data_IF_227231697321
#
_entry.id   IF_227231697321
#
_cell.length_a   1.000
_cell.length_b   1.000
_cell.length_c   1.000
_cell.angle_alpha   90.00
_cell.angle_beta   90.00
_cell.angle_gamma   90.00
#
_symmetry.space_group_name_H-M   'P 1'
#
loop_
_entity.id
_entity.type
_entity.pdbx_description
1 polymer ?
#
# COMPACT_ATOMS: atom_id res chain seq x y z
N UNK A 1 -9.28 -12.77 -5.53
CA UNK A 1 -9.43 -13.68 -5.36
C UNK A 1 -10.61 -14.10 -5.94
N UNK A 2 -11.42 -15.23 -6.22
CA UNK A 2 -12.41 -15.19 -6.91
C UNK A 2 -13.36 -15.55 -5.99
N UNK A 3 -15.01 -15.33 -5.92
CA UNK A 3 -15.85 -15.35 -5.46
C UNK A 3 -16.42 -16.94 -4.74
N UNK A 4 -15.89 -17.47 -5.65
CA UNK A 4 -15.82 -19.19 -4.54
C UNK A 4 -14.95 -19.03 -3.53
N UNK A 5 -13.76 -18.59 -3.70
CA UNK A 5 -12.46 -18.95 -2.98
C UNK A 5 -12.96 -17.94 -1.27
N UNK A 6 -13.64 -16.82 -1.89
CA UNK A 6 -14.15 -15.83 -0.74
C UNK A 6 -15.22 -16.45 0.30
N UNK A 7 -16.02 -17.23 -0.29
CA UNK A 7 -17.46 -18.12 0.31
C UNK A 7 -16.64 -19.28 1.16
N UNK A 8 -15.40 -20.05 0.32
CA UNK A 8 -14.67 -20.61 1.26
C UNK A 8 -14.11 -20.08 2.72
N UNK A 9 -13.32 -19.15 2.34
CA UNK A 9 -12.53 -18.39 3.28
C UNK A 9 -13.85 -17.75 4.51
N UNK A 10 -15.25 -17.28 4.16
CA UNK A 10 -16.25 -16.73 4.68
C UNK A 10 -16.88 -17.41 5.75
N UNK A 11 -17.09 -19.11 5.45
CA UNK A 11 -17.45 -19.78 5.92
C UNK A 11 -16.49 -20.37 7.38
N UNK A 12 -15.29 -20.20 6.48
CA UNK A 12 -14.55 -20.56 7.80
C UNK A 12 -14.48 -19.58 9.11
N UNK A 13 -14.52 -18.28 8.62
CA UNK A 13 -14.44 -17.09 9.68
C UNK A 13 -15.58 -17.14 10.35
N UNK A 14 -17.11 -17.60 9.96
CA UNK A 14 -18.29 -17.78 10.47
C UNK A 14 -18.25 -18.77 11.79
N UNK A 15 -17.10 -19.78 12.13
CA UNK A 15 -16.85 -21.01 12.90
C UNK A 15 -16.01 -20.47 13.93
N UNK A 16 -15.55 -19.54 13.66
CA UNK A 16 -14.60 -18.73 14.55
C UNK A 16 -15.38 -17.82 15.38
N UNK A 17 -14.91 -17.45 16.98
CA UNK A 17 -15.76 -16.73 17.84
C UNK A 17 -15.03 -15.55 17.67
N UNK A 18 -15.45 -14.66 17.68
CA UNK A 18 -14.76 -13.04 17.08
C UNK A 18 -14.11 -12.64 18.63
N UNK A 19 -14.82 -13.01 19.51
CA UNK A 19 -13.90 -12.58 21.03
C UNK A 19 -12.40 -13.28 20.94
N UNK A 20 -12.89 -14.69 21.17
CA UNK A 20 -12.33 -15.88 21.86
C UNK A 20 -11.30 -16.28 21.05
N UNK A 21 -12.16 -16.68 19.57
CA UNK A 21 -11.33 -17.26 18.32
C UNK A 21 -10.02 -17.24 18.13
N UNK A 22 -9.30 -15.95 17.82
CA UNK A 22 -8.14 -15.67 17.42
C UNK A 22 -6.89 -16.48 18.41
N UNK A 23 -6.18 -17.31 17.63
CA UNK A 23 -5.08 -17.88 18.61
C UNK A 23 -4.08 -16.59 18.05
N UNK A 24 -3.42 -15.91 19.32
CA UNK A 24 -2.88 -14.81 19.16
C UNK A 24 -1.05 -15.95 19.78
N UNK A 25 -0.20 -14.92 19.92
CA UNK A 25 1.03 -15.01 19.97
C UNK A 25 1.95 -13.89 20.43
N UNK A 26 2.71 -13.46 21.29
CA UNK A 26 3.88 -12.28 21.41
C UNK A 26 4.51 -11.95 19.88
N UNK A 27 4.92 -11.21 19.49
CA UNK A 27 4.98 -10.43 18.05
C UNK A 27 6.38 -11.26 18.12
N UNK A 28 7.10 -10.64 19.28
CA UNK A 28 9.03 -11.55 19.29
C UNK A 28 9.09 -12.64 19.02
N UNK A 29 7.59 -13.65 19.62
CA UNK A 29 7.89 -14.60 19.51
C UNK A 29 7.34 -15.30 18.37
N UNK A 30 6.60 -15.15 17.50
CA UNK A 30 6.09 -14.95 16.28
C UNK A 30 7.65 -14.53 14.95
N UNK A 31 8.61 -13.79 15.04
CA UNK A 31 9.20 -13.59 14.55
C UNK A 31 10.40 -14.80 14.69
N UNK A 32 10.61 -14.80 16.14
CA UNK A 32 11.70 -16.24 16.69
C UNK A 32 11.45 -17.70 16.26
N UNK A 33 10.11 -17.66 15.33
CA UNK A 33 9.28 -19.16 15.18
C UNK A 33 9.20 -19.11 13.77
N UNK A 34 10.15 -17.75 12.86
CA UNK A 34 9.14 -18.11 11.46
C UNK A 34 7.80 -18.29 11.19
N UNK A 35 7.11 -17.59 12.13
CA UNK A 35 5.81 -17.54 11.46
C UNK A 35 4.98 -16.33 11.18
N UNK A 36 6.00 -14.72 11.49
CA UNK A 36 6.11 -13.70 10.82
C UNK A 36 7.45 -13.21 10.09
N UNK A 37 7.36 -13.13 9.09
CA UNK A 37 8.48 -12.51 8.44
C UNK A 37 8.43 -11.14 7.97
N UNK A 38 9.71 -10.18 7.90
CA UNK A 38 9.08 -8.62 7.05
C UNK A 38 9.50 -9.34 4.94
N UNK A 39 8.08 -8.36 4.55
CA UNK A 39 8.44 -8.80 3.33
C UNK A 39 9.82 -7.78 3.08
N UNK A 40 11.00 -9.03 2.28
CA UNK A 40 12.40 -8.91 1.57
C UNK A 40 12.42 -7.93 0.30
N UNK A 41 13.41 -7.83 -0.27
CA UNK A 41 13.47 -6.54 -1.47
C UNK A 41 13.00 -7.20 -2.64
N UNK A 42 13.69 -8.01 -2.47
CA UNK A 42 13.18 -9.24 -3.60
C UNK A 42 11.31 -9.29 -4.29
N UNK A 43 10.57 -8.72 -3.04
CA UNK A 43 9.20 -9.36 -3.24
C UNK A 43 8.90 -7.84 -3.81
N UNK A 44 9.38 -6.68 -3.05
CA UNK A 44 9.67 -5.45 -3.37
C UNK A 44 9.96 -4.96 -4.72
N UNK A 45 11.14 -5.28 -5.54
CA UNK A 45 11.66 -5.56 -6.63
C UNK A 45 10.73 -5.83 -7.54
N UNK A 46 10.12 -7.40 -7.38
CA UNK A 46 9.47 -7.58 -8.41
C UNK A 46 7.97 -6.94 -8.75
N UNK A 47 7.58 -6.38 -7.14
CA UNK A 47 6.24 -5.34 -7.69
C UNK A 47 6.60 -4.42 -8.14
N UNK A 48 7.99 -3.69 -8.34
CA UNK A 48 7.99 -2.59 -8.93
C UNK A 48 8.35 -3.16 -10.59
N UNK A 49 9.04 -4.05 -11.21
CA UNK A 49 9.38 -4.45 -12.18
C UNK A 49 7.72 -4.95 -12.51
N UNK A 50 7.18 -5.28 -11.89
CA UNK A 50 5.78 -5.71 -12.46
C UNK A 50 4.64 -4.55 -12.62
N UNK A 51 4.96 -3.18 -12.29
CA UNK A 51 4.64 -2.14 -12.16
C UNK A 51 4.66 -1.86 -13.51
N UNK A 52 6.11 -1.63 -13.34
CA UNK A 52 6.91 -0.80 -14.86
C UNK A 52 6.52 -1.14 -16.09
N UNK A 53 6.31 -2.68 -16.19
CA UNK A 53 6.17 -3.71 -17.08
C UNK A 53 4.61 -3.24 -17.64
N UNK A 54 3.97 -2.54 -17.06
CA UNK A 54 2.52 -1.98 -17.65
C UNK A 54 2.57 -0.73 -18.03
N UNK A 55 3.61 -0.41 -18.30
CA UNK A 55 3.86 1.08 -19.15
C UNK A 55 3.50 1.17 -20.35
N UNK A 56 2.75 1.18 -20.88
CA UNK A 56 2.14 1.85 -22.41
C UNK A 56 3.17 2.64 -23.53
N UNK A 57 3.61 3.25 -22.74
CA UNK A 57 5.20 4.40 -23.07
C UNK A 57 6.17 4.46 -22.53
N UNK A 58 6.77 3.17 -22.48
CA UNK A 58 8.69 3.53 -21.33
C UNK A 58 8.77 4.95 -21.64
N UNK A 59 9.33 5.75 -21.24
CA UNK A 59 10.39 6.57 -21.17
C UNK A 59 9.77 7.81 -21.21
N UNK A 60 8.60 8.20 -21.80
CA UNK A 60 7.60 9.61 -22.06
C UNK A 60 8.09 10.46 -21.23
N UNK A 61 7.66 10.20 -20.03
CA UNK A 61 7.86 11.02 -18.01
C UNK A 61 9.33 11.67 -18.51
N UNK A 62 9.91 10.97 -18.95
CA UNK A 62 11.95 11.76 -18.68
C UNK A 62 12.60 12.61 -19.39
N UNK A 63 10.87 12.89 -20.54
CA UNK A 63 11.13 13.75 -21.46
C UNK A 63 10.34 15.34 -21.14
N UNK A 64 9.05 14.76 -20.60
CA UNK A 64 8.09 15.54 -19.90
C UNK A 64 8.00 16.83 -19.09
N UNK A 65 9.09 17.04 -18.32
CA UNK A 65 9.60 18.00 -17.37
C UNK A 65 8.06 18.29 -16.69
N UNK A 66 7.71 17.04 -16.22
CA UNK A 66 6.40 17.27 -15.01
C UNK A 66 7.00 17.47 -13.58
N UNK A 67 6.22 18.43 -12.92
CA UNK A 67 6.14 18.17 -11.36
C UNK A 67 5.16 18.25 -10.48
N UNK A 68 5.43 17.09 -10.00
CA UNK A 68 4.08 16.52 -9.23
C UNK A 68 4.10 16.68 -7.69
N UNK A 69 2.92 17.14 -7.52
CA UNK A 69 2.62 17.13 -6.08
C UNK A 69 1.79 16.05 -5.85
N UNK A 70 2.66 15.09 -4.97
CA UNK A 70 1.75 14.45 -4.34
C UNK A 70 1.54 13.60 -2.64
N UNK A 71 0.44 13.16 -2.58
CA UNK A 71 -0.13 13.01 -1.07
C UNK A 71 -0.30 11.62 -0.85
N UNK A 72 0.25 10.79 0.43
CA UNK A 72 -0.32 9.36 0.42
C UNK A 72 -0.96 9.56 1.77
N UNK A 73 -2.03 10.43 2.09
CA UNK A 73 -2.38 10.60 2.68
C UNK A 73 -2.78 10.09 4.16
N UNK A 74 -1.50 9.88 4.61
CA UNK A 74 -1.27 9.55 5.84
C UNK A 74 -1.07 7.85 6.20
N UNK A 75 -1.41 7.77 4.53
CA UNK A 75 -1.58 5.84 4.33
C UNK A 75 -0.08 5.39 4.09
N UNK A 76 0.44 3.97 3.38
CA UNK A 76 1.69 3.55 3.26
C UNK A 76 2.07 3.66 1.71
N UNK A 77 1.66 4.44 0.96
CA UNK A 77 1.83 4.51 -0.34
C UNK A 77 3.59 5.39 -0.85
N UNK A 78 3.58 6.40 0.13
CA UNK A 78 5.09 7.15 -0.22
C UNK A 78 6.02 6.23 -0.80
N UNK A 79 6.43 5.58 0.05
CA UNK A 79 8.04 4.76 -0.92
C UNK A 79 7.34 3.86 -1.91
N UNK A 80 7.04 3.04 -1.94
CA UNK A 80 6.44 2.44 -2.98
C UNK A 80 6.13 3.32 -4.76
N UNK A 81 5.02 4.39 -3.91
CA UNK A 81 4.86 5.59 -5.19
C UNK A 81 5.82 6.13 -5.60
N UNK A 82 6.49 6.83 -4.81
CA UNK A 82 7.73 7.68 -4.98
C UNK A 82 8.65 6.96 -5.95
N UNK A 83 9.20 5.66 -5.38
CA UNK A 83 10.11 5.13 -6.32
C UNK A 83 9.56 4.62 -7.44
N UNK A 84 8.93 4.80 -7.93
CA UNK A 84 8.30 3.65 -9.40
C UNK A 84 8.36 5.21 -10.21
N UNK A 85 7.78 6.53 -9.29
CA UNK A 85 7.47 7.97 -10.15
C UNK A 85 8.87 8.12 -10.43
N UNK A 86 10.07 7.80 -9.78
CA UNK A 86 11.47 8.30 -9.84
C UNK A 86 12.04 7.31 -11.63
N UNK A 87 11.44 6.08 -10.99
CA UNK A 87 12.15 5.22 -12.04
C UNK A 87 11.88 5.42 -13.55
N UNK A 88 10.43 5.91 -13.62
CA UNK A 88 9.58 6.18 -14.99
C UNK A 88 10.22 7.68 -15.43
N UNK A 89 10.99 8.36 -14.69
CA UNK A 89 11.68 9.52 -15.15
C UNK A 89 11.09 10.72 -14.10
N UNK A 90 9.91 11.20 -12.87
CA UNK A 90 9.00 12.26 -12.74
C UNK A 90 10.67 11.85 -11.81
N UNK A 91 11.20 12.85 -11.41
CA UNK A 91 11.80 13.45 -10.59
C UNK A 91 11.48 14.82 -9.54
N UNK A 92 10.68 15.60 -10.40
CA UNK A 92 10.33 17.07 -9.78
C UNK A 92 9.19 16.45 -8.95
N UNK A 93 9.15 15.97 -7.40
CA UNK A 93 8.00 15.53 -7.19
C UNK A 93 8.23 16.11 -5.51
N UNK A 94 7.29 16.77 -5.26
CA UNK A 94 6.45 17.67 -4.14
C UNK A 94 5.81 16.57 -3.31
N UNK A 95 6.44 15.66 -2.31
CA UNK A 95 5.26 15.27 -1.44
C UNK A 95 4.86 16.60 0.04
N UNK A 96 3.39 16.28 0.26
CA UNK A 96 2.33 17.03 0.85
C UNK A 96 3.50 16.68 2.70
N UNK A 97 3.71 17.83 3.30
CA UNK A 97 4.81 17.35 4.55
C UNK A 97 3.77 16.94 5.56
N UNK A 98 2.64 17.42 5.79
CA UNK A 98 1.20 16.70 6.94
C UNK A 98 0.87 15.80 6.29
N UNK A 99 1.00 15.15 5.13
CA UNK A 99 0.40 13.92 4.72
C UNK A 99 0.81 13.06 4.69
N UNK A 100 2.58 12.74 4.69
CA UNK A 100 3.75 11.92 4.50
C UNK A 100 3.59 10.96 5.26
N UNK A 101 3.65 11.02 6.38
CA UNK A 101 3.88 10.18 7.40
C UNK A 101 2.59 9.13 7.73
N UNK A 102 2.80 7.73 7.99
CA UNK A 102 1.56 6.90 8.30
C UNK A 102 0.87 7.35 9.43
N UNK A 103 -0.40 7.52 9.64
CA UNK A 103 -1.17 8.16 10.64
C UNK A 103 -2.16 7.52 11.18
N UNK A 104 -2.96 6.31 11.50
CA UNK A 104 -4.44 5.74 11.34
C UNK A 104 -5.44 6.05 11.64
N UNK A 105 -4.82 7.43 12.35
CA UNK A 105 -6.34 8.44 12.60
C UNK A 105 -6.66 9.47 11.38
N UNK A 106 -5.90 9.70 10.60
CA UNK A 106 -6.18 10.45 9.50
C UNK A 106 -6.55 12.11 9.75
N UNK A 107 -5.49 12.97 11.06
CA UNK A 107 -5.86 13.69 11.09
C UNK A 107 -6.36 15.29 10.39
N UNK A 108 -5.68 15.11 8.71
CA UNK A 108 -6.06 16.44 7.72
C UNK A 108 -6.77 15.66 6.85
N UNK A 109 -7.44 14.44 6.87
CA UNK A 109 -8.50 13.97 5.94
C UNK A 109 -10.03 14.50 6.67
N UNK A 110 -10.17 15.75 6.07
CA UNK A 110 -11.69 15.74 6.35
C UNK A 110 -12.93 14.77 5.84
N UNK A 111 -13.87 14.74 6.44
CA UNK A 111 -14.97 14.26 6.52
C UNK A 111 -15.40 14.09 4.74
N UNK A 112 -15.27 15.18 4.33
CA UNK A 112 -15.93 15.67 3.34
C UNK A 112 -15.50 15.51 1.83
N UNK A 113 -14.19 15.01 2.22
CA UNK A 113 -13.34 14.57 0.81
C UNK A 113 -13.67 13.32 0.77
N UNK A 114 -13.35 12.06 1.69
CA UNK A 114 -13.55 11.01 1.62
C UNK A 114 -15.24 11.13 0.48
N UNK A 115 -16.38 11.75 1.02
CA UNK A 115 -17.57 11.03 0.45
C UNK A 115 -17.38 12.07 -1.18
N UNK A 116 -16.78 12.93 -1.59
CA UNK A 116 -16.42 13.05 -2.88
C UNK A 116 -15.63 12.28 -4.08
N UNK A 117 -15.00 11.27 -3.43
CA UNK A 117 -14.52 10.09 -3.53
C UNK A 117 -15.37 9.27 -3.95
N UNK A 118 -16.05 8.96 -3.82
CA UNK A 118 -17.32 8.25 -3.08
C UNK A 118 -18.51 8.38 -3.69
N UNK A 119 -18.72 9.54 -4.28
CA UNK A 119 -20.34 9.62 -4.71
C UNK A 119 -20.14 9.79 -6.48
#
# INVERSE_FOLDING_TARGET
MTDEAADIVYAEIQKTDILTGAKTMPFAEGLEKGIIEYVGDDCINALYEAIEARSIRPGICKTAGLKLVYSPLNGSGLVPVTHVLHDIGITDITVVPEQEKPDGNFPLVNKRIILLLYG
#
